data_IF_297667254221
#
_entry.id   IF_297667254221
#
_cell.length_a   1.000
_cell.length_b   1.000
_cell.length_c   1.000
_cell.angle_alpha   90.00
_cell.angle_beta   90.00
_cell.angle_gamma   90.00
#
_symmetry.space_group_name_H-M   'P 1'
#
loop_
_entity.id
_entity.type
_entity.pdbx_description
1 polymer ?
#
# COMPACT_ATOMS: atom_id res chain seq x y z
N UNK A 1 -3.13 18.62 -0.02
CA UNK A 1 -4.84 18.52 0.39
C UNK A 1 -5.60 19.15 -0.24
N UNK A 2 -4.67 20.14 -1.05
CA UNK A 2 -5.94 21.32 -1.58
C UNK A 2 -6.00 20.69 -2.96
N UNK A 3 -5.16 20.43 -3.97
CA UNK A 3 -5.56 20.01 -5.30
C UNK A 3 -6.40 18.62 -5.08
N UNK A 4 -6.09 18.04 -4.19
CA UNK A 4 -7.39 16.43 -4.21
C UNK A 4 -8.49 16.67 -3.57
N UNK A 5 -8.95 18.16 -2.84
CA UNK A 5 -10.19 18.62 -1.95
C UNK A 5 -10.33 18.00 -1.07
N UNK A 6 -9.28 17.58 -0.04
CA UNK A 6 -9.35 16.54 1.00
C UNK A 6 -10.58 17.74 2.26
N UNK A 7 -9.89 19.21 2.43
CA UNK A 7 -10.86 19.52 3.01
C UNK A 7 -11.51 19.97 3.23
N UNK A 8 -12.62 19.67 1.72
CA UNK A 8 -14.10 19.67 2.12
C UNK A 8 -14.51 18.40 2.69
N UNK A 9 -14.04 17.02 2.73
CA UNK A 9 -14.81 16.01 3.05
C UNK A 9 -14.18 16.25 4.84
N UNK A 10 -13.63 16.71 4.94
CA UNK A 10 -13.66 17.24 6.53
C UNK A 10 -14.56 17.80 7.22
N UNK A 11 -15.49 18.99 6.56
CA UNK A 11 -16.11 19.51 6.83
C UNK A 11 -17.73 18.56 7.06
N UNK A 12 -17.24 17.54 6.44
CA UNK A 12 -18.73 16.67 6.82
C UNK A 12 -17.98 15.38 7.52
N UNK A 13 -17.03 15.16 8.31
CA UNK A 13 -16.41 14.76 9.21
C UNK A 13 -16.14 13.24 8.74
N UNK A 14 -15.51 13.30 7.71
CA UNK A 14 -14.98 12.37 7.17
C UNK A 14 -13.18 12.58 6.57
N UNK A 15 -13.35 12.16 7.97
CA UNK A 15 -11.62 12.00 8.65
C UNK A 15 -10.94 10.75 8.33
N UNK A 16 -11.61 9.29 8.20
CA UNK A 16 -11.34 8.00 7.82
C UNK A 16 -11.32 7.48 9.55
N UNK A 17 -12.03 8.00 10.28
CA UNK A 17 -11.99 7.33 11.44
C UNK A 17 -12.90 6.31 11.55
N UNK A 18 -12.62 5.26 12.34
CA UNK A 18 -13.34 3.60 12.18
C UNK A 18 -12.69 2.68 11.09
N UNK A 19 -12.05 3.37 10.19
CA UNK A 19 -11.71 2.88 9.14
C UNK A 19 -10.03 2.28 9.22
N UNK A 20 -9.66 0.45 9.38
CA UNK A 20 -8.03 0.45 9.27
C UNK A 20 -7.98 0.57 7.98
N UNK A 21 -6.57 1.12 7.63
CA UNK A 21 -6.03 1.75 5.86
C UNK A 21 -4.67 0.08 6.25
N UNK A 22 -4.98 -1.06 5.34
CA UNK A 22 -3.93 -2.30 4.91
C UNK A 22 -2.83 -1.78 3.85
N UNK A 23 -1.23 -2.05 3.77
CA UNK A 23 -0.49 -1.27 3.91
C UNK A 23 0.20 -2.91 3.04
N UNK A 24 0.80 -2.80 1.64
CA UNK A 24 1.73 -3.74 1.68
C UNK A 24 2.95 -3.48 0.74
N UNK A 25 3.91 -3.01 2.18
CA UNK A 25 4.88 -2.01 1.45
C UNK A 25 6.31 -2.40 2.14
N UNK A 26 7.18 -1.77 2.22
CA UNK A 26 8.54 -2.10 2.78
C UNK A 26 8.33 -1.61 4.33
N UNK A 27 7.45 -1.68 4.88
CA UNK A 27 7.17 -1.98 6.04
C UNK A 27 7.10 -0.21 6.93
N UNK A 28 7.32 -0.04 7.98
CA UNK A 28 6.79 1.44 8.69
C UNK A 28 7.83 1.52 9.85
N UNK A 29 8.15 2.40 10.02
CA UNK A 29 8.88 3.24 11.15
C UNK A 29 7.88 3.24 12.32
N UNK A 30 8.00 2.50 13.32
CA UNK A 30 6.91 3.09 14.33
C UNK A 30 7.25 4.17 15.23
N UNK A 31 8.14 4.32 15.35
CA UNK A 31 9.18 6.00 16.02
C UNK A 31 9.06 7.64 15.11
N UNK A 32 7.92 7.66 13.90
CA UNK A 32 7.79 8.56 12.86
C UNK A 32 6.41 8.97 14.04
N UNK A 33 6.73 10.75 14.10
CA UNK A 33 6.07 11.66 14.91
C UNK A 33 4.43 11.45 14.79
N UNK A 34 4.36 11.31 13.70
CA UNK A 34 2.89 11.13 12.70
C UNK A 34 2.28 9.73 13.33
N UNK A 35 2.97 8.64 13.74
CA UNK A 35 2.37 7.48 14.30
C UNK A 35 2.13 7.48 15.92
N UNK A 36 2.18 8.20 16.19
CA UNK A 36 1.91 8.12 17.69
C UNK A 36 1.18 6.78 18.07
N UNK A 37 1.58 6.01 19.27
CA UNK A 37 0.59 4.71 20.34
C UNK A 37 -0.94 4.22 19.36
N UNK A 38 -1.19 3.20 19.27
CA UNK A 38 -2.42 3.22 18.68
C UNK A 38 -2.55 3.24 17.52
N UNK A 39 -1.72 4.42 16.90
CA UNK A 39 -2.09 4.88 15.21
C UNK A 39 -1.79 3.51 14.10
N UNK A 40 -0.77 2.41 14.50
CA UNK A 40 -0.49 1.32 13.84
C UNK A 40 -0.76 0.43 14.78
N UNK A 41 -2.05 -0.40 14.23
CA UNK A 41 -2.63 -1.54 14.86
C UNK A 41 -1.89 -3.32 14.29
N UNK A 42 -1.70 -3.07 12.96
CA UNK A 42 -0.84 -4.43 12.32
C UNK A 42 0.78 -4.22 12.10
N UNK A 43 1.66 -4.81 12.73
CA UNK A 43 2.70 -4.15 11.70
C UNK A 43 3.57 -6.35 11.17
N UNK A 44 3.19 -6.64 10.49
CA UNK A 44 4.15 -7.70 10.08
C UNK A 44 5.78 -7.33 9.65
N UNK A 45 6.29 -7.69 9.85
CA UNK A 45 7.93 -7.42 9.97
C UNK A 45 8.02 -9.15 9.97
N UNK A 46 7.37 -10.16 9.18
CA UNK A 46 8.64 -11.49 9.15
C UNK A 46 9.15 -12.02 7.95
N UNK A 47 9.01 -11.03 7.17
CA UNK A 47 9.82 -10.83 6.09
C UNK A 47 11.20 -10.36 6.02
N UNK A 48 11.76 -10.03 7.04
CA UNK A 48 12.70 -9.49 7.66
C UNK A 48 13.44 -10.40 8.49
N UNK A 49 12.81 -11.44 8.80
CA UNK A 49 13.43 -12.83 9.33
C UNK A 49 13.95 -12.75 10.41
N UNK A 50 13.77 -11.40 11.35
CA UNK A 50 14.05 -11.14 12.31
C UNK A 50 14.97 -10.18 12.57
N UNK A 51 16.09 -9.88 11.62
CA UNK A 51 16.59 -8.55 11.56
C UNK A 51 15.40 -7.31 11.37
N UNK A 52 16.62 -6.34 12.11
CA UNK A 52 15.80 -5.00 12.23
C UNK A 52 16.14 -4.01 11.08
N UNK A 53 15.01 -3.69 10.07
CA UNK A 53 15.03 -3.23 9.06
C UNK A 53 15.72 -1.57 9.37
N UNK A 54 16.98 -1.03 8.36
CA UNK A 54 16.98 0.31 8.81
C UNK A 54 16.58 1.34 8.04
N UNK A 55 16.11 2.32 8.77
CA UNK A 55 15.13 3.71 8.64
C UNK A 55 15.18 4.02 7.11
N UNK A 56 16.53 3.48 6.53
CA UNK A 56 15.79 3.96 4.96
C UNK A 56 15.65 2.48 3.70
N UNK A 57 15.16 1.49 4.71
CA UNK A 57 14.58 0.39 4.05
C UNK A 57 12.88 0.37 4.46
N UNK A 58 12.72 1.44 6.11
CA UNK A 58 11.36 1.77 6.13
C UNK A 58 11.30 2.85 5.24
N UNK A 59 11.88 3.66 4.83
CA UNK A 59 11.31 4.90 4.61
C UNK A 59 10.28 4.92 3.51
N UNK A 60 10.31 4.18 2.35
CA UNK A 60 9.01 4.35 1.26
C UNK A 60 7.62 3.75 2.22
N UNK A 61 7.57 2.91 2.81
CA UNK A 61 5.95 2.01 3.48
C UNK A 61 5.87 3.19 4.53
N UNK A 62 6.71 4.08 5.26
CA UNK A 62 6.68 5.04 6.06
C UNK A 62 5.81 6.33 5.65
N UNK A 63 6.53 6.67 4.31
CA UNK A 63 6.05 7.77 3.59
C UNK A 63 4.58 7.68 3.01
N UNK A 64 4.39 6.57 2.59
CA UNK A 64 3.32 6.30 1.89
C UNK A 64 2.06 5.72 2.76
N UNK A 65 2.42 4.99 4.20
CA UNK A 65 1.35 5.84 5.30
C UNK A 65 1.36 6.79 5.67
N UNK A 66 1.86 7.76 5.61
CA UNK A 66 2.25 9.15 6.28
C UNK A 66 1.11 9.89 4.97
N UNK A 67 1.44 9.49 4.17
CA UNK A 67 0.73 10.70 2.80
C UNK A 67 -0.84 9.97 3.04
N UNK A 68 -1.56 9.01 3.47
CA UNK A 68 -2.67 8.27 3.58
C UNK A 68 -3.19 8.26 5.11
N UNK A 69 -2.35 8.23 6.01
CA UNK A 69 -3.12 7.87 7.04
C UNK A 69 -2.39 8.59 8.52
N UNK A 70 -0.83 9.83 8.17
CA UNK A 70 -0.84 10.34 8.80
C UNK A 70 -1.16 11.30 10.00
N UNK A 71 -0.94 11.21 11.63
CA UNK A 71 -1.91 11.65 12.28
C UNK A 71 -2.39 13.42 12.19
N UNK A 72 -3.31 14.00 12.32
CA UNK A 72 -3.01 15.54 12.80
C UNK A 72 -2.90 16.16 13.85
N UNK A 73 -1.62 17.17 13.55
CA UNK A 73 -1.39 17.81 15.00
C UNK A 73 0.07 17.10 15.46
N UNK A 74 0.48 16.10 14.50
CA UNK A 74 1.53 15.80 14.74
C UNK A 74 2.73 16.22 14.20
N UNK A 75 4.17 15.78 14.23
CA UNK A 75 5.39 16.61 13.83
C UNK A 75 5.49 17.74 13.24
N UNK A 76 5.49 18.03 12.03
CA UNK A 76 5.72 19.67 11.43
C UNK A 76 4.01 19.91 10.95
N UNK A 77 3.08 19.47 11.30
CA UNK A 77 1.49 19.34 11.36
C UNK A 77 1.15 19.18 10.49
N UNK A 78 1.77 18.65 9.03
CA UNK A 78 1.17 18.13 8.25
C UNK A 78 0.27 16.39 8.79
N UNK A 79 -0.54 16.44 8.07
CA UNK A 79 -1.48 15.12 8.33
C UNK A 79 -1.82 14.36 6.47
N UNK A 80 -2.27 12.91 6.71
CA UNK A 80 -2.52 12.27 5.84
C UNK A 80 -3.94 12.51 5.09
N UNK A 81 -4.34 12.01 4.34
CA UNK A 81 -5.59 12.12 3.92
C UNK A 81 -6.77 11.58 4.35
N UNK A 82 -6.32 10.57 5.39
CA UNK A 82 -7.67 9.77 6.45
C UNK A 82 -6.82 10.19 7.33
N UNK A 83 -6.63 11.33 8.24
CA UNK A 83 -5.83 11.32 9.59
C UNK A 83 -6.21 10.43 10.64
N UNK A 84 -7.70 9.96 10.86
CA UNK A 84 -8.26 9.51 12.16
C UNK A 84 -8.09 7.78 12.18
N UNK A 85 -8.09 7.52 10.32
CA UNK A 85 -7.73 6.10 10.26
C UNK A 85 -6.56 5.59 10.94
N UNK A 86 -6.27 4.40 11.29
CA UNK A 86 -5.76 3.48 11.39
C UNK A 86 -4.51 2.94 10.59
N UNK A 87 -3.47 2.20 10.30
CA UNK A 87 -2.21 1.79 9.79
C UNK A 87 -2.45 -0.05 9.94
N UNK A 88 -2.70 -0.56 9.54
CA UNK A 88 -2.30 -2.30 9.28
C UNK A 88 -0.93 -2.56 8.28
N UNK A 89 0.38 -2.47 8.70
CA UNK A 89 1.67 -2.33 7.63
C UNK A 89 1.98 -3.93 7.86
N UNK A 90 2.04 -4.76 6.19
CA UNK A 90 2.89 -5.92 5.90
C UNK A 90 3.57 -5.51 5.17
N UNK A 91 4.98 -6.28 5.37
CA UNK A 91 5.83 -6.18 5.06
C UNK A 91 6.44 -7.19 3.88
N UNK A 92 6.71 -6.64 2.57
CA UNK A 92 7.30 -6.88 2.05
C UNK A 92 8.24 -7.62 1.49
N UNK A 93 8.14 -8.87 1.39
CA UNK A 93 9.58 -9.95 0.94
C UNK A 93 10.94 -9.26 0.02
N UNK A 94 11.38 -8.45 0.45
CA UNK A 94 12.30 -7.88 -0.66
C UNK A 94 13.71 -8.81 -0.59
N UNK A 95 14.68 -8.81 -1.23
CA UNK A 95 15.83 -9.55 -1.36
C UNK A 95 16.55 -8.26 -1.05
N UNK A 96 18.48 -8.49 -1.08
CA UNK A 96 19.07 -7.76 -0.47
C UNK A 96 19.67 -6.66 -1.20
N UNK A 97 18.95 -6.49 -2.47
CA UNK A 97 18.78 -5.26 -3.96
C UNK A 97 17.74 -4.78 -3.52
N UNK A 98 16.80 -5.24 -3.02
CA UNK A 98 15.46 -4.26 -2.70
C UNK A 98 14.37 -4.98 -3.80
N UNK A 99 14.57 -5.89 -4.61
CA UNK A 99 13.70 -6.51 -5.29
C UNK A 99 12.64 -6.96 -4.89
N UNK A 100 11.69 -7.21 -5.33
CA UNK A 100 10.14 -7.81 -4.63
C UNK A 100 10.44 -9.65 -4.93
N UNK A 101 10.34 -10.10 -4.12
CA UNK A 101 9.96 -11.64 -4.29
C UNK A 101 8.86 -12.28 -3.79
N UNK A 102 7.40 -11.77 -4.51
CA UNK A 102 6.33 -12.32 -4.04
C UNK A 102 5.97 -13.55 -4.70
N UNK A 103 5.33 -14.56 -3.82
CA UNK A 103 4.72 -15.52 -4.67
C UNK A 103 2.85 -15.54 -4.19
N UNK A 104 1.77 -16.19 -5.05
CA UNK A 104 0.63 -15.88 -4.89
C UNK A 104 0.32 -16.38 -3.38
N UNK A 105 1.16 -17.24 -2.83
CA UNK A 105 0.83 -17.74 -1.20
C UNK A 105 1.58 -16.38 -0.44
N UNK A 106 2.44 -16.07 -0.54
CA UNK A 106 3.19 -14.97 0.00
C UNK A 106 2.04 -13.88 0.20
N UNK A 107 1.53 -13.27 -0.83
CA UNK A 107 0.58 -12.51 -1.29
C UNK A 107 -0.49 -12.42 -0.94
N UNK A 108 -1.34 -14.13 -0.75
CA UNK A 108 -2.59 -14.63 -0.41
C UNK A 108 -2.58 -14.09 1.28
N UNK A 109 -1.76 -14.78 1.76
CA UNK A 109 -1.24 -14.43 3.06
C UNK A 109 -1.46 -12.76 3.80
N UNK A 110 -0.64 -12.17 3.25
CA UNK A 110 -0.27 -10.06 3.07
C UNK A 110 -1.98 -10.32 3.37
N UNK A 111 -2.60 -10.41 1.92
CA UNK A 111 -4.20 -9.98 1.81
C UNK A 111 -4.64 -10.51 3.02
N UNK A 112 -4.76 -11.83 3.54
CA UNK A 112 -5.65 -12.74 4.27
C UNK A 112 -5.46 -11.76 5.80
N UNK A 113 -4.26 -11.55 6.31
CA UNK A 113 -3.61 -11.07 7.52
C UNK A 113 -4.57 -9.54 7.55
N UNK A 114 -4.26 -8.65 6.21
CA UNK A 114 -4.46 -7.42 6.60
C UNK A 114 -6.46 -6.85 6.48
N UNK A 115 -6.83 -8.20 5.79
CA UNK A 115 -8.68 -8.39 5.78
C UNK A 115 -8.93 -8.72 6.82
N UNK A 116 -8.83 -10.50 7.38
CA UNK A 116 -9.52 -10.66 8.62
C UNK A 116 -8.65 -10.57 9.52
N UNK A 117 -7.51 -10.24 9.71
CA UNK A 117 -6.88 -9.68 11.37
C UNK A 117 -6.80 -8.44 11.62
N UNK A 118 -6.17 -8.12 10.45
CA UNK A 118 -6.44 -6.28 10.99
C UNK A 118 -8.20 -5.57 10.24
N UNK A 119 -8.96 -6.23 9.95
CA UNK A 119 -9.78 -5.91 9.14
C UNK A 119 -10.28 -4.48 8.60
N UNK A 120 -9.03 -4.35 7.95
CA UNK A 120 -8.57 -3.27 6.70
C UNK A 120 -9.47 -3.24 5.45
N UNK A 121 -10.41 -2.23 5.81
CA UNK A 121 -11.67 -1.79 4.87
C UNK A 121 -10.87 -1.32 3.23
N UNK A 122 -9.78 -1.02 3.26
CA UNK A 122 -8.84 -0.46 2.01
C UNK A 122 -7.72 -1.24 2.58
N UNK A 123 -6.84 -1.58 1.18
CA UNK A 123 -5.35 -2.21 1.20
C UNK A 123 -5.27 -1.41 0.12
N UNK A 124 -3.49 -0.84 0.24
CA UNK A 124 -2.99 -0.23 -0.81
C UNK A 124 -1.84 -0.62 -1.09
N UNK A 125 -1.48 -1.05 -2.38
CA UNK A 125 -0.24 -1.04 -2.76
C UNK A 125 0.69 -0.38 -3.24
N UNK A 126 1.58 -0.15 -3.43
CA UNK A 126 2.72 1.04 -3.83
C UNK A 126 4.11 0.10 -4.39
N UNK A 127 3.78 -0.63 -4.97
CA UNK A 127 5.08 -1.31 -5.48
C UNK A 127 4.52 -2.02 -6.97
N UNK A 128 5.55 -2.76 -7.96
CA UNK A 128 4.92 -3.11 -9.22
C UNK A 128 6.14 -3.95 -9.97
N UNK A 129 5.74 -4.75 -10.97
CA UNK A 129 6.58 -5.24 -11.36
C UNK A 129 7.45 -4.52 -13.04
N UNK A 130 8.48 -4.47 -13.12
CA UNK A 130 9.13 -4.12 -14.64
C UNK A 130 9.39 -5.29 -15.29
N UNK A 131 8.64 -4.95 -16.07
CA UNK A 131 9.16 -6.64 -17.51
C UNK A 131 9.00 -5.84 -18.89
N UNK A 132 10.71 -5.37 -18.98
CA UNK A 132 11.15 -4.39 -20.15
C UNK A 132 10.07 -5.24 -21.52
N UNK A 133 9.61 -4.47 -22.08
CA UNK A 133 8.64 -5.14 -23.28
C UNK A 133 10.01 -5.92 -24.60
N UNK A 134 9.63 -7.25 -24.33
CA UNK A 134 10.09 -7.65 -25.77
C UNK A 134 9.68 -8.20 -26.76
N UNK A 135 9.74 -7.65 -28.00
CA UNK A 135 8.78 -7.99 -28.97
C UNK A 135 9.21 -9.35 -29.80
N UNK A 136 10.18 -10.20 -28.87
CA UNK A 136 10.07 -11.29 -29.50
C UNK A 136 9.46 -12.07 -28.55
N UNK A 137 9.20 -11.61 -27.66
CA UNK A 137 8.34 -12.91 -26.12
C UNK A 137 6.62 -11.42 -25.60
N UNK A 138 6.69 -10.96 -26.77
CA UNK A 138 5.69 -9.82 -26.57
C UNK A 138 4.27 -10.88 -26.38
N UNK A 139 3.85 -12.05 -27.15
CA UNK A 139 3.25 -13.18 -26.50
C UNK A 139 2.83 -13.78 -25.08
N UNK A 140 3.93 -13.86 -24.45
CA UNK A 140 4.21 -14.88 -23.25
C UNK A 140 4.43 -13.47 -22.10
N UNK A 141 4.87 -12.38 -22.46
CA UNK A 141 4.47 -11.20 -21.75
C UNK A 141 3.23 -10.83 -21.56
N UNK A 142 2.23 -10.71 -23.09
CA UNK A 142 1.09 -10.56 -22.40
C UNK A 142 0.15 -11.27 -21.76
N UNK A 143 0.50 -12.81 -22.30
CA UNK A 143 -0.23 -14.31 -21.01
C UNK A 143 0.31 -13.78 -19.58
N UNK A 144 1.22 -13.48 -19.24
CA UNK A 144 1.48 -13.47 -17.94
C UNK A 144 0.76 -12.15 -17.10
N UNK A 145 0.92 -10.91 -17.78
CA UNK A 145 0.06 -9.69 -17.52
C UNK A 145 -1.18 -10.11 -17.47
N UNK A 146 -2.02 -10.73 -18.06
CA UNK A 146 -2.87 -11.18 -18.49
C UNK A 146 -3.67 -11.90 -17.05
N UNK A 147 -2.67 -13.22 -16.92
CA UNK A 147 -2.71 -13.63 -15.39
C UNK A 147 -2.64 -13.10 -14.21
N UNK A 148 -2.04 -12.34 -14.02
CA UNK A 148 -1.42 -11.88 -12.70
C UNK A 148 -3.17 -10.29 -12.58
N UNK A 149 -3.23 -9.83 -13.44
CA UNK A 149 -4.26 -8.81 -13.92
C UNK A 149 -5.72 -10.02 -13.52
N UNK A 150 -6.13 -10.88 -14.10
CA UNK A 150 -7.10 -11.84 -12.94
C UNK A 150 -6.98 -12.18 -12.33
N UNK A 151 -5.68 -12.78 -11.70
CA UNK A 151 -5.72 -13.07 -9.98
C UNK A 151 -5.96 -11.64 -9.22
N UNK A 152 -4.69 -10.86 -9.70
CA UNK A 152 -5.31 -9.12 -8.55
C UNK A 152 -7.02 -8.98 -8.49
N UNK A 153 -7.81 -8.91 -9.76
CA UNK A 153 -8.81 -8.87 -10.18
C UNK A 153 -10.01 -9.87 -9.11
N UNK A 154 -9.27 -11.02 -9.02
CA UNK A 154 -10.18 -11.88 -8.22
C UNK A 154 -10.12 -11.66 -6.70
N UNK A 155 -8.54 -11.18 -6.31
CA UNK A 155 -8.65 -10.71 -4.90
C UNK A 155 -9.59 -9.80 -4.52
N UNK A 156 -9.26 -8.23 -5.38
CA UNK A 156 -10.05 -7.49 -5.12
C UNK A 156 -11.57 -7.91 -4.97
N UNK A 157 -12.34 -8.94 -6.03
CA UNK A 157 -13.46 -9.24 -5.41
C UNK A 157 -13.81 -9.95 -4.31
N UNK A 158 -12.57 -10.26 -3.38
CA UNK A 158 -13.07 -10.94 -2.11
C UNK A 158 -12.63 -9.85 -0.98
N UNK A 159 -11.94 -8.96 -1.10
CA UNK A 159 -11.51 -7.61 -0.42
C UNK A 159 -12.05 -6.54 -0.41
N UNK A 160 -12.67 -5.65 0.03
CA UNK A 160 -13.32 -4.26 -0.09
C UNK A 160 -12.15 -3.46 -0.82
N UNK A 161 -12.22 -2.91 -1.64
CA UNK A 161 -11.71 -1.55 -1.78
C UNK A 161 -9.87 -1.98 -1.88
N UNK A 162 -9.28 -2.14 -3.32
CA UNK A 162 -7.61 -2.17 -3.33
C UNK A 162 -7.50 -0.52 -3.56
N UNK A 163 -6.35 0.25 -3.02
CA UNK A 163 -5.57 1.14 -3.76
C UNK A 163 -4.24 0.89 -4.63
N UNK A 164 -4.18 1.14 -5.74
CA UNK A 164 -2.98 1.00 -6.43
C UNK A 164 -2.34 2.33 -6.73
N UNK A 165 -1.18 2.67 -6.14
CA UNK A 165 -0.42 3.69 -5.99
C UNK A 165 0.89 3.40 -6.80
N UNK A 166 1.36 3.83 -7.85
CA UNK A 166 2.38 4.04 -8.70
C UNK A 166 3.03 5.30 -8.10
N UNK A 167 4.30 6.04 -7.32
CA UNK A 167 4.52 6.97 -7.73
C UNK A 167 5.49 7.16 -8.61
N UNK A 168 4.97 7.52 -10.13
CA UNK A 168 5.38 8.02 -11.13
C UNK A 168 6.70 8.71 -10.95
N UNK A 169 7.71 9.35 -10.09
CA UNK A 169 8.71 10.03 -9.75
C UNK A 169 9.37 9.36 -8.52
N UNK A 170 10.71 9.42 -8.32
CA UNK A 170 11.77 9.01 -7.43
C UNK A 170 12.36 8.38 -6.68
N UNK A 171 11.50 7.98 -5.92
CA UNK A 171 12.28 6.88 -4.80
C UNK A 171 11.22 5.19 -5.04
N UNK A 172 11.29 4.93 -6.29
CA UNK A 172 11.03 3.35 -6.50
C UNK A 172 11.74 2.59 -5.62
N UNK A 173 11.88 1.41 -4.90
CA UNK A 173 12.47 0.23 -5.32
C UNK A 173 13.04 0.15 -6.12
N UNK A 174 14.38 0.10 -6.26
CA UNK A 174 15.15 0.01 -8.40
C UNK A 174 14.70 -1.20 -8.76
N UNK A 175 13.61 -1.36 -9.43
CA UNK A 175 13.52 -2.05 -10.69
C UNK A 175 13.67 -1.25 -11.94
N UNK A 176 14.29 -1.72 -12.99
CA UNK A 176 14.13 -0.69 -14.06
C UNK A 176 12.76 -0.89 -15.33
N UNK A 177 11.95 -0.06 -15.29
CA UNK A 177 10.54 0.46 -16.01
C UNK A 177 9.43 1.32 -14.89
N UNK A 178 8.63 2.24 -15.86
CA UNK A 178 7.57 2.59 -15.68
C UNK A 178 6.41 2.33 -16.74
N UNK A 179 5.75 1.36 -16.14
CA UNK A 179 4.36 1.79 -16.64
C UNK A 179 2.68 1.19 -15.89
N UNK A 180 2.07 2.53 -15.92
CA UNK A 180 0.77 2.42 -15.99
C UNK A 180 0.35 3.08 -14.62
N UNK A 181 0.48 4.19 -15.28
CA UNK A 181 -1.06 5.39 -14.28
C UNK A 181 -1.95 5.51 -15.14
N UNK A 182 -2.82 4.79 -14.34
CA UNK A 182 -4.38 4.52 -14.60
C UNK A 182 -5.27 4.41 -13.34
N UNK A 183 -5.90 5.19 -12.21
CA UNK A 183 -6.52 5.22 -11.29
C UNK A 183 -7.45 4.26 -11.97
N UNK A 184 -8.00 2.97 -10.75
CA UNK A 184 -9.42 3.11 -10.92
C UNK A 184 -9.91 2.85 -9.73
N UNK A 185 -10.96 4.29 -9.82
CA UNK A 185 -11.91 3.81 -8.48
C UNK A 185 -13.57 3.27 -8.94
N UNK A 186 -13.66 2.49 -8.61
CA UNK A 186 -15.17 1.86 -9.21
C UNK A 186 -15.79 2.27 -7.38
N UNK A 187 -16.26 3.30 -7.54
CA UNK A 187 -17.51 2.50 -6.23
C UNK A 187 -18.06 1.84 -6.56
N UNK A 188 -18.31 0.67 -5.27
CA UNK A 188 -19.38 -0.01 -5.42
C UNK A 188 -20.40 0.60 -4.52
N UNK A 189 -20.99 1.30 -5.05
CA UNK A 189 -22.31 1.32 -4.41
C UNK A 189 -23.43 0.08 -4.45
N UNK A 190 -23.15 -0.49 -3.63
CA UNK A 190 -24.66 -1.10 -2.89
C UNK A 190 -24.27 -2.37 -2.08
N UNK A 191 -24.35 -1.94 -0.68
CA UNK A 191 -25.10 -2.31 0.18
C UNK A 191 -25.23 -1.77 1.73
N UNK A 192 -25.78 -0.98 1.85
CA UNK A 192 -26.31 -0.97 3.45
C UNK A 192 -27.17 -2.75 3.71
#
# INVERSE_FOLDING_TARGET
MEVINAARAYVYDVSGKDVDIGFTDTGIDETHDEFPAGKIVLNDRSAYGGITPSAGKLRHGTGVASVAAGQRGSGNGMHGVAYDAKIAMWTLHLDDQDYLNLNDGIFSRALNTLENSAGSGVINHSWGYDIPFDPANAGAQKTLLQQIFLKVLNLCRKAMRFMFFQPVTGESLKSPLRLLSRCYFRSCETRL
#
